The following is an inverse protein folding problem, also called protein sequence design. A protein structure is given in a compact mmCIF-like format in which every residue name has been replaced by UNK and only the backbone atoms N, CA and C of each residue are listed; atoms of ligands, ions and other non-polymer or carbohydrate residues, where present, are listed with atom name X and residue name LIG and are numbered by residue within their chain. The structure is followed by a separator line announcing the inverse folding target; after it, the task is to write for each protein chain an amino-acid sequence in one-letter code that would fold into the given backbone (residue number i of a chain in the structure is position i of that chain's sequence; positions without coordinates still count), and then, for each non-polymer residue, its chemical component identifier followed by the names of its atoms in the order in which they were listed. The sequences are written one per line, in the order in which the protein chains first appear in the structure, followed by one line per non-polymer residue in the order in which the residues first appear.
data_IF_789059352050
#
_entry.id   IF_789059352050
#
_cell.length_a   1.000
_cell.length_b   1.000
_cell.length_c   1.000
_cell.angle_alpha   90.00
_cell.angle_beta   90.00
_cell.angle_gamma   90.00
#
_symmetry.space_group_name_H-M   'P 1'
#
loop_
_entity.id
_entity.type
_entity.pdbx_description
1 polymer ?
#
# COMPACT_ATOMS: atom_id res chain seq x y z
N UNK A 1 -21.57 -18.74 9.46
CA UNK A 1 -20.31 -18.14 10.47
C UNK A 1 -19.38 -17.49 10.61
N UNK A 2 -19.40 -16.54 11.82
CA UNK A 2 -18.09 -15.45 11.64
C UNK A 2 -16.74 -15.73 12.68
N UNK A 3 -15.81 -15.40 12.49
CA UNK A 3 -15.09 -15.75 12.92
C UNK A 3 -14.33 -14.02 13.13
N UNK A 4 -13.87 -14.04 14.55
CA UNK A 4 -13.13 -12.53 14.93
C UNK A 4 -11.49 -12.74 14.63
N UNK A 5 -11.56 -11.74 13.97
CA UNK A 5 -9.61 -11.63 13.52
C UNK A 5 -9.07 -10.35 14.62
N UNK A 6 -8.29 -10.77 14.45
CA UNK A 6 -7.41 -8.96 15.21
C UNK A 6 -5.60 -9.20 14.94
N UNK A 7 -5.22 -8.25 14.65
CA UNK A 7 -3.75 -7.84 14.69
C UNK A 7 -3.37 -7.24 15.52
N UNK A 8 -2.00 -7.02 15.54
CA UNK A 8 -1.44 -5.74 16.15
C UNK A 8 -0.27 -5.25 15.10
N UNK A 9 -0.52 -3.31 15.60
CA UNK A 9 -0.54 -2.69 14.27
C UNK A 9 1.12 -2.24 13.92
N UNK A 10 1.37 -2.56 12.63
CA UNK A 10 2.73 -1.80 12.67
C UNK A 10 3.53 -0.90 13.02
N UNK A 11 4.83 -1.66 13.19
CA UNK A 11 5.43 -0.01 14.34
C UNK A 11 6.32 1.09 13.17
N UNK A 12 6.37 1.46 11.97
CA UNK A 12 6.57 2.07 10.96
C UNK A 12 6.99 3.92 11.60
N UNK A 13 8.08 3.92 11.42
CA UNK A 13 8.14 5.07 12.09
C UNK A 13 7.55 6.62 11.66
N UNK A 14 6.76 6.40 10.67
CA UNK A 14 5.45 7.59 10.06
C UNK A 14 4.59 7.15 10.70
N UNK A 15 4.64 6.02 11.38
CA UNK A 15 2.95 6.18 11.98
C UNK A 15 2.47 7.13 13.29
N UNK A 16 1.38 7.73 13.12
CA UNK A 16 0.82 8.17 14.36
C UNK A 16 0.59 7.25 15.46
N UNK A 17 0.51 7.95 16.87
CA UNK A 17 0.75 7.30 18.11
C UNK A 17 -1.00 6.90 18.68
N UNK A 18 -1.56 5.59 18.30
CA UNK A 18 -2.64 4.95 19.54
C UNK A 18 -3.50 5.29 18.51
N UNK A 19 -3.56 6.05 17.15
CA UNK A 19 -4.89 6.68 16.32
C UNK A 19 -5.67 4.89 15.69
N UNK A 20 -5.17 4.24 15.59
CA UNK A 20 -5.55 2.96 14.94
C UNK A 20 -6.79 2.24 15.94
N UNK A 21 -6.31 2.09 16.98
CA UNK A 21 -6.88 1.78 18.31
C UNK A 21 -7.77 2.88 19.08
N UNK A 22 -7.51 4.00 18.68
CA UNK A 22 -8.62 5.09 18.84
C UNK A 22 -9.91 4.44 17.86
N UNK A 23 -9.04 4.78 16.83
CA UNK A 23 -10.91 4.96 15.68
C UNK A 23 -11.42 3.54 15.77
N UNK A 24 -10.76 2.27 15.84
CA UNK A 24 -11.34 0.92 15.76
C UNK A 24 -12.05 0.76 17.62
N UNK A 25 -11.73 1.32 18.19
CA UNK A 25 -12.52 1.07 19.64
C UNK A 25 -11.94 -0.05 20.26
N UNK A 26 -12.18 -0.50 21.25
CA UNK A 26 -11.67 -1.76 22.46
C UNK A 26 -12.36 -3.28 21.52
N UNK A 27 -13.61 -3.32 21.14
CA UNK A 27 -14.06 -4.09 20.76
C UNK A 27 -13.12 -4.08 19.51
N UNK A 28 -12.49 -3.54 18.84
CA UNK A 28 -12.08 -3.59 17.43
C UNK A 28 -11.43 -4.70 17.02
N UNK A 29 -10.62 -4.55 15.91
CA UNK A 29 -9.54 -5.55 15.11
C UNK A 29 -8.37 -5.91 15.67
N UNK A 30 -7.81 -4.47 17.00
CA UNK A 30 -6.60 -4.11 17.25
C UNK A 30 -6.47 -5.17 18.56
N UNK A 31 -5.19 -6.22 18.30
CA UNK A 31 -4.64 -6.76 19.83
C UNK A 31 -3.37 -6.03 19.93
N UNK A 32 -3.58 -5.42 20.63
CA UNK A 32 -1.81 -4.28 21.23
C UNK A 32 -1.45 -4.90 22.26
N UNK A 33 -1.07 -5.43 22.94
CA UNK A 33 -0.70 -5.45 24.49
C UNK A 33 0.03 -4.04 24.90
N UNK A 34 0.83 -2.95 24.06
CA UNK A 34 1.52 -2.14 24.27
C UNK A 34 0.74 -1.05 24.73
N UNK A 35 -0.38 -0.99 24.17
CA UNK A 35 -0.98 0.23 24.29
C UNK A 35 -1.56 0.93 25.40
N UNK A 36 -1.18 2.05 25.69
CA UNK A 36 -1.76 2.55 26.73
C UNK A 36 -2.19 3.97 26.57
N UNK A 37 -2.65 4.19 27.51
CA UNK A 37 -3.62 5.78 26.96
C UNK A 37 -2.70 6.79 27.24
N UNK A 38 -2.05 7.01 28.25
CA UNK A 38 -1.33 7.68 28.02
C UNK A 38 0.09 7.59 27.86
N UNK A 39 0.21 6.69 27.36
CA UNK A 39 1.74 6.72 26.21
C UNK A 39 1.38 5.90 25.50
N UNK A 40 0.81 6.28 24.29
CA UNK A 40 0.21 5.51 22.97
C UNK A 40 1.57 4.51 22.32
N UNK A 41 1.38 3.56 21.62
CA UNK A 41 2.87 3.32 20.79
C UNK A 41 2.10 3.85 19.41
N UNK A 42 3.61 4.00 18.41
CA UNK A 42 3.06 4.15 17.42
C UNK A 42 2.72 3.14 16.17
N UNK A 43 1.67 3.20 15.54
CA UNK A 43 0.73 2.78 14.83
C UNK A 43 0.53 3.51 13.60
N UNK A 44 1.45 2.34 13.24
CA UNK A 44 1.22 3.10 10.84
C UNK A 44 0.39 2.22 10.17
N UNK A 45 0.05 0.95 10.59
CA UNK A 45 -0.70 0.31 9.39
C UNK A 45 -1.25 -1.15 10.36
N UNK A 46 -2.54 -0.90 10.19
CA UNK A 46 -2.97 -2.81 10.80
C UNK A 46 -3.64 -3.47 9.80
N UNK A 47 -2.80 -4.58 9.28
CA UNK A 47 -3.29 -5.54 8.09
C UNK A 47 -4.51 -6.46 8.72
N UNK A 48 -5.17 -6.69 8.39
CA UNK A 48 -6.01 -7.64 7.74
C UNK A 48 -6.08 -8.22 6.46
N UNK A 49 -5.81 -9.51 6.73
CA UNK A 49 -6.14 -10.63 5.14
C UNK A 49 -4.51 -11.88 6.04
N UNK A 50 -4.10 -12.14 4.86
CA UNK A 50 -3.49 -13.67 4.87
C UNK A 50 -1.75 -13.54 4.61
N UNK A 51 -1.70 -12.28 4.40
CA UNK A 51 0.00 -11.67 4.02
C UNK A 51 0.82 -12.59 5.19
N UNK A 52 1.85 -12.84 4.55
CA UNK A 52 2.90 -13.65 4.78
C UNK A 52 3.67 -12.69 5.92
N UNK A 53 4.01 -11.72 5.97
CA UNK A 53 4.36 -10.46 6.68
C UNK A 53 3.74 -10.54 7.79
N UNK A 54 2.34 -10.51 8.04
CA UNK A 54 1.60 -10.34 9.56
C UNK A 54 -0.02 -10.84 8.86
N UNK A 55 0.28 -11.87 9.09
CA UNK A 55 -1.35 -12.74 8.74
C UNK A 55 -2.24 -12.39 9.92
N UNK A 56 -3.75 -12.38 9.55
CA UNK A 56 -4.48 -11.91 10.67
C UNK A 56 -4.93 -13.04 11.45
N UNK A 57 -4.77 -13.00 12.88
CA UNK A 57 -4.86 -13.77 14.12
C UNK A 57 -6.36 -14.11 14.33
N UNK A 58 -7.00 -15.26 14.31
CA UNK A 58 -7.73 -15.83 14.71
C UNK A 58 -8.24 -16.09 16.10
N UNK A 59 -9.17 -15.10 16.80
CA UNK A 59 -9.24 -14.61 17.97
C UNK A 59 -10.17 -15.46 18.94
N UNK A 60 -10.92 -16.43 18.01
CA UNK A 60 -11.25 -17.91 18.47
C UNK A 60 -11.11 -19.29 17.57
N UNK A 61 -10.22 -19.89 17.76
CA UNK A 61 -9.71 -20.59 16.83
C UNK A 61 -10.45 -21.96 16.86
N UNK A 62 -11.34 -22.07 17.88
CA UNK A 62 -12.34 -23.33 17.65
C UNK A 62 -13.33 -22.98 17.12
N UNK A 63 -13.48 -21.74 16.09
CA UNK A 63 -14.49 -21.31 14.86
C UNK A 63 -14.11 -21.74 13.67
N UNK A 64 -12.55 -22.37 13.51
CA UNK A 64 -12.16 -21.77 12.26
C UNK A 64 -10.72 -23.39 12.33
N UNK A 65 -11.50 -24.52 12.99
CA UNK A 65 -11.14 -25.86 13.01
C UNK A 65 -9.44 -25.83 13.74
N UNK A 66 -9.36 -25.18 14.71
CA UNK A 66 -8.33 -24.72 15.42
C UNK A 66 -7.43 -24.15 14.81
N UNK A 67 -7.39 -23.59 13.52
CA UNK A 67 -6.24 -22.70 12.97
C UNK A 67 -6.04 -21.73 13.61
N UNK A 68 -4.57 -20.97 13.72
CA UNK A 68 -4.25 -19.77 14.69
C UNK A 68 -4.26 -18.13 13.64
N UNK A 69 -4.28 -18.41 12.21
CA UNK A 69 -4.11 -17.41 11.41
C UNK A 69 -5.54 -17.63 10.71
N UNK A 70 -5.56 -16.63 9.61
CA UNK A 70 -6.44 -16.57 8.32
C UNK A 70 -5.46 -17.37 7.08
N UNK A 71 -4.25 -17.63 7.38
CA UNK A 71 -3.82 -18.36 6.23
C UNK A 71 -3.43 -19.40 6.29
N UNK A 72 -3.38 -19.83 7.58
CA UNK A 72 -3.47 -21.68 8.34
C UNK A 72 -4.89 -21.94 7.74
N UNK A 73 -5.89 -21.12 7.99
CA UNK A 73 -7.24 -21.65 7.96
C UNK A 73 -7.43 -21.81 6.23
N UNK A 74 -6.94 -20.97 6.05
CA UNK A 74 -7.05 -20.72 3.64
C UNK A 74 -6.43 -22.10 3.43
N UNK A 75 -5.45 -22.36 3.95
CA UNK A 75 -4.84 -23.54 4.15
C UNK A 75 -5.57 -24.94 3.95
N UNK A 76 -6.19 -25.07 5.52
CA UNK A 76 -6.75 -25.86 5.74
C UNK A 76 -7.82 -26.72 5.18
N UNK A 77 -8.76 -25.41 5.17
CA UNK A 77 -10.09 -25.55 4.41
C UNK A 77 -10.75 -23.85 3.45
N UNK A 78 -9.93 -24.41 2.27
CA UNK A 78 -10.22 -23.12 1.02
C UNK A 78 -11.73 -22.73 1.30
N UNK A 79 -12.44 -24.53 1.09
CA UNK A 79 -13.99 -23.75 0.97
C UNK A 79 -14.94 -23.62 1.97
N UNK A 80 -14.39 -23.53 3.35
CA UNK A 80 -15.01 -22.93 4.26
C UNK A 80 -14.54 -21.70 4.61
N UNK A 81 -13.05 -21.21 4.09
CA UNK A 81 -12.98 -20.00 4.81
C UNK A 81 -13.02 -18.71 3.22
N UNK A 82 -13.20 -19.74 2.57
CA UNK A 82 -12.95 -18.59 0.42
C UNK A 82 -14.96 -19.12 0.04
N UNK A 83 -15.48 -19.75 0.09
CA UNK A 83 -16.64 -20.47 -0.50
C UNK A 83 -16.28 -20.58 -1.58
N UNK A 84 -17.10 -20.09 -2.66
CA UNK A 84 -17.01 -20.35 -3.90
C UNK A 84 -15.38 -19.77 -4.94
N UNK A 85 -15.00 -18.79 -3.83
CA UNK A 85 -13.70 -18.48 -4.23
C UNK A 85 -12.59 -19.44 -3.94
N UNK A 86 -12.37 -20.66 -3.64
CA UNK A 86 -11.74 -21.40 -2.65
C UNK A 86 -10.65 -21.83 -4.05
N UNK A 87 -10.47 -21.70 -5.10
CA UNK A 87 -9.66 -21.76 -6.25
C UNK A 87 -8.85 -20.65 -6.66
N UNK A 88 -8.92 -19.55 -5.66
CA UNK A 88 -8.44 -18.70 -5.46
C UNK A 88 -8.22 -17.39 -6.99
N UNK A 89 -8.09 -16.44 -7.35
CA UNK A 89 -8.09 -15.67 -8.60
C UNK A 89 -7.71 -16.36 -9.50
N UNK A 90 -8.60 -16.75 -10.78
CA UNK A 90 -8.18 -17.76 -11.64
C UNK A 90 -7.04 -17.17 -12.89
N UNK A 91 -6.28 -16.16 -12.14
CA UNK A 91 -5.09 -15.80 -13.17
C UNK A 91 -3.76 -16.14 -12.00
N UNK A 92 -4.25 -17.17 -11.14
CA UNK A 92 -3.24 -17.24 -10.27
C UNK A 92 -2.48 -18.81 -10.98
N UNK A 93 -0.79 -18.48 -12.09
CA UNK A 93 -0.01 -19.36 -11.84
C UNK A 93 -0.34 -20.08 -10.24
N UNK A 94 -1.01 -20.71 -9.55
CA UNK A 94 -0.75 -21.33 -8.60
C UNK A 94 0.71 -22.09 -8.17
N UNK A 95 1.90 -21.48 -7.95
CA UNK A 95 3.03 -22.06 -7.35
C UNK A 95 2.65 -22.65 -6.10
N UNK A 96 2.07 -22.24 -5.51
CA UNK A 96 1.88 -22.66 -3.56
C UNK A 96 0.36 -23.52 -3.69
N UNK A 97 0.55 -24.31 -2.72
CA UNK A 97 -0.64 -25.44 -2.69
C UNK A 97 -1.94 -24.72 -2.10
N UNK A 98 -2.08 -23.51 -1.78
CA UNK A 98 -2.91 -22.65 -0.96
C UNK A 98 -3.36 -21.80 -1.34
N UNK A 99 -4.58 -21.44 -1.03
CA UNK A 99 -5.20 -20.36 -2.07
C UNK A 99 -5.32 -19.08 -1.35
N UNK A 100 -4.56 -17.99 -2.45
CA UNK A 100 -4.40 -16.77 -2.14
C UNK A 100 -5.52 -16.15 -1.82
N UNK A 101 -5.92 -15.25 -0.70
CA UNK A 101 -6.46 -14.26 -0.69
C UNK A 101 -6.25 -13.25 -1.45
N UNK A 102 -7.20 -12.11 -2.28
CA UNK A 102 -6.72 -11.58 -3.59
C UNK A 102 -6.48 -10.18 -3.22
N UNK A 103 -6.33 -10.01 -1.85
CA UNK A 103 -6.38 -8.76 -1.32
C UNK A 103 -5.70 -8.37 0.09
N UNK A 104 -5.86 -7.07 0.38
CA UNK A 104 -4.86 -7.37 1.46
C UNK A 104 -5.71 -5.66 2.38
N UNK A 105 -6.68 -6.02 3.19
CA UNK A 105 -6.77 -4.95 4.29
C UNK A 105 -5.70 -4.27 5.07
N UNK A 106 -5.86 -2.40 5.03
CA UNK A 106 -5.13 -2.08 5.58
C UNK A 106 -5.85 -0.74 6.46
N UNK A 107 -5.94 -0.80 8.07
CA UNK A 107 -5.64 0.52 8.74
C UNK A 107 -4.99 1.07 8.52
N UNK A 108 -4.62 2.98 8.21
CA UNK A 108 -3.49 3.09 8.07
C UNK A 108 -3.43 4.45 8.92
N UNK A 109 -2.33 4.52 9.89
CA UNK A 109 -2.35 6.07 10.26
C UNK A 109 -0.84 6.54 9.93
N UNK A 110 -1.26 7.74 9.30
CA UNK A 110 0.08 8.37 9.02
C UNK A 110 0.10 9.55 10.04
N UNK A 111 1.03 9.66 10.74
CA UNK A 111 1.77 10.14 11.93
C UNK A 111 2.97 11.42 10.67
N UNK A 112 3.52 11.40 9.90
CA UNK A 112 4.00 12.16 9.04
C UNK A 112 4.07 11.08 7.37
N UNK A 113 4.15 12.99 6.38
CA UNK A 113 3.85 12.19 5.19
C UNK A 113 4.94 11.31 4.37
N UNK A 114 4.07 10.14 3.37
CA UNK A 114 4.85 9.03 3.22
C UNK A 114 5.17 9.21 1.61
N UNK A 115 6.76 8.53 1.21
CA UNK A 115 7.14 8.57 0.28
C UNK A 115 5.83 8.54 -1.39
N UNK A 116 6.39 9.27 -2.04
CA UNK A 116 5.66 9.01 -3.46
C UNK A 116 5.12 7.74 -3.88
N UNK A 117 4.58 6.98 -4.22
CA UNK A 117 4.56 5.89 -4.65
C UNK A 117 4.20 5.62 -6.38
N UNK A 118 4.86 4.79 -7.07
CA UNK A 118 4.13 4.43 -8.18
C UNK A 118 4.09 2.86 -8.77
N UNK A 119 2.79 2.54 -8.58
CA UNK A 119 2.69 1.07 -9.16
C UNK A 119 2.53 0.77 -10.56
N UNK A 120 3.78 -0.36 -10.80
CA UNK A 120 3.81 -0.85 -12.48
C UNK A 120 2.47 -1.20 -13.10
N UNK A 121 2.17 -1.55 -14.35
CA UNK A 121 1.35 -2.02 -14.92
C UNK A 121 1.56 -3.76 -14.51
N UNK A 122 0.23 -4.34 -14.81
CA UNK A 122 0.71 -6.09 -14.94
C UNK A 122 1.97 -6.46 -15.75
N UNK A 123 1.93 -6.14 -17.14
CA UNK A 123 3.07 -6.39 -18.13
C UNK A 123 4.34 -6.11 -17.38
N UNK A 124 4.72 -4.18 -16.54
CA UNK A 124 6.18 -3.92 -16.07
C UNK A 124 6.36 -5.09 -14.83
N UNK A 125 5.13 -5.33 -13.96
CA UNK A 125 4.81 -5.88 -12.92
C UNK A 125 6.16 -7.15 -13.00
N UNK A 126 5.21 -7.79 -13.62
CA UNK A 126 5.72 -9.06 -14.26
C UNK A 126 7.36 -9.24 -15.21
N UNK A 127 7.52 -8.43 -16.05
CA UNK A 127 8.38 -8.09 -16.28
C UNK A 127 10.09 -8.20 -15.45
N UNK A 128 9.45 -6.95 -14.72
CA UNK A 128 10.58 -6.30 -13.35
C UNK A 128 10.72 -7.53 -12.54
N UNK A 129 9.71 -8.51 -12.34
CA UNK A 129 9.92 -9.44 -11.05
C UNK A 129 10.74 -10.48 -12.13
N UNK A 130 10.71 -10.85 -13.11
CA UNK A 130 11.75 -12.00 -13.47
C UNK A 130 12.45 -11.39 -14.10
N UNK A 131 12.76 -9.92 -14.19
CA UNK A 131 14.30 -9.93 -14.19
C UNK A 131 15.41 -9.99 -12.96
N UNK A 132 14.64 -9.31 -12.22
CA UNK A 132 15.14 -9.21 -10.58
C UNK A 132 15.54 -10.86 -9.99
N UNK A 133 14.14 -11.86 -10.42
CA UNK A 133 14.60 -13.01 -10.19
C UNK A 133 15.88 -14.05 -11.27
N UNK A 134 16.28 -13.60 -12.49
CA UNK A 134 16.92 -13.92 -13.29
C UNK A 134 18.72 -13.48 -12.72
N UNK A 135 18.26 -11.93 -12.41
CA UNK A 135 19.69 -11.51 -11.35
C UNK A 135 19.81 -11.64 -10.08
N UNK A 136 19.48 -13.07 -9.81
CA UNK A 136 19.40 -13.91 -8.26
C UNK A 136 19.14 -12.66 -6.90
N UNK A 137 18.49 -11.87 -7.22
CA UNK A 137 18.32 -10.82 -5.89
C UNK A 137 17.73 -11.27 -5.15
N UNK A 138 17.80 -11.64 -3.73
CA UNK A 138 16.94 -12.04 -2.70
C UNK A 138 15.68 -11.35 -2.21
N UNK A 139 14.52 -12.09 -2.20
CA UNK A 139 13.11 -11.22 -2.57
C UNK A 139 13.16 -10.50 -0.92
N UNK A 140 14.60 -10.40 0.26
CA UNK A 140 14.23 -9.62 1.27
C UNK A 140 15.16 -8.61 1.09
N UNK A 141 16.14 -8.66 -0.07
CA UNK A 141 16.95 -7.46 -0.12
C UNK A 141 16.27 -6.19 -0.32
N UNK A 142 16.94 -5.10 0.33
CA UNK A 142 16.43 -3.94 0.43
C UNK A 142 16.16 -3.42 -0.57
N UNK A 143 17.13 -3.36 -1.88
CA UNK A 143 16.88 -2.87 -3.11
C UNK A 143 16.17 -3.42 -4.18
N UNK A 144 15.42 -4.60 -3.42
CA UNK A 144 14.50 -4.98 -4.65
C UNK A 144 13.15 -4.57 -4.84
N UNK A 145 12.80 -3.94 -6.17
CA UNK A 145 11.68 -3.54 -6.26
C UNK A 145 10.27 -3.98 -6.37
N UNK A 146 10.40 -5.07 -7.08
CA UNK A 146 9.44 -6.21 -7.79
C UNK A 146 9.41 -7.17 -7.05
N UNK A 147 8.49 -7.05 -5.82
CA UNK A 147 8.69 -8.48 -4.89
C UNK A 147 7.32 -9.72 -5.36
N UNK A 148 7.11 -9.46 -6.36
CA UNK A 148 5.72 -10.44 -6.74
C UNK A 148 5.63 -9.62 -8.36
N UNK A 149 5.29 -10.57 -8.84
CA UNK A 149 4.58 -10.62 -10.26
C UNK A 149 3.12 -9.26 -10.92
N UNK A 150 2.78 -9.19 -9.35
CA UNK A 150 1.34 -8.46 -9.11
C UNK A 150 1.67 -7.03 -10.03
N UNK A 151 -0.14 -6.64 -10.57
CA UNK A 151 -0.18 -4.88 -10.43
C UNK A 151 -1.25 -5.06 -9.04
N UNK A 152 -0.52 -3.86 -8.31
CA UNK A 152 -1.20 -3.15 -6.91
C UNK A 152 -2.10 -2.03 -7.45
N UNK A 153 -3.52 -2.51 -7.59
CA UNK A 153 -4.92 -1.36 -7.76
C UNK A 153 -5.28 -0.86 -5.99
N UNK A 154 -4.67 0.12 -5.34
CA UNK A 154 -4.89 0.37 -4.01
C UNK A 154 -6.49 1.25 -4.30
N UNK A 155 -7.12 1.37 -3.23
CA UNK A 155 -8.23 2.18 -2.29
C UNK A 155 -8.34 2.53 -1.53
N UNK A 156 -8.07 4.02 -1.04
CA UNK A 156 -8.39 4.59 0.34
C UNK A 156 -9.74 5.28 0.31
N UNK A 157 -9.89 4.72 1.55
CA UNK A 157 -11.22 5.58 2.42
C UNK A 157 -10.93 6.04 3.48
N UNK A 158 -11.11 7.37 3.40
CA UNK A 158 -10.82 8.42 4.87
C UNK A 158 -11.90 7.93 5.73
N UNK A 159 -11.28 7.28 6.78
CA UNK A 159 -11.70 7.13 8.47
C UNK A 159 -12.22 8.52 9.04
N UNK A 160 -11.18 9.17 8.59
CA UNK A 160 -11.11 10.47 9.75
C UNK A 160 -11.83 11.70 9.25
N UNK A 161 -11.75 12.57 9.50
CA UNK A 161 -12.18 13.74 9.06
C UNK A 161 -11.73 14.38 7.99
N UNK A 162 -10.33 14.34 8.13
CA UNK A 162 -9.50 14.84 7.05
C UNK A 162 -8.56 13.49 7.02
N UNK A 163 -8.23 13.28 5.39
CA UNK A 163 -6.74 12.73 5.10
C UNK A 163 -6.42 13.85 3.85
N UNK A 164 -5.07 13.59 3.75
CA UNK A 164 -4.67 14.71 2.90
C UNK A 164 -3.85 13.27 2.00
N UNK A 165 -3.88 13.38 0.68
CA UNK A 165 -3.06 12.77 -0.26
C UNK A 165 -2.59 13.40 -1.71
N UNK A 166 -1.90 12.44 -2.48
CA UNK A 166 -1.50 12.84 -3.74
C UNK A 166 -1.64 12.01 -4.69
N UNK A 167 -2.63 11.77 -5.31
CA UNK A 167 -3.36 11.07 -6.73
C UNK A 167 -3.14 11.65 -7.95
N UNK A 168 -2.52 10.92 -8.47
CA UNK A 168 -2.16 11.57 -10.48
C UNK A 168 -1.62 13.25 -10.42
N UNK A 169 -1.44 13.12 -11.51
CA UNK A 169 -1.32 14.34 -12.29
C UNK A 169 -2.37 15.32 -11.93
N UNK A 170 -1.87 16.43 -11.72
CA UNK A 170 -3.19 17.68 -12.29
C UNK A 170 -3.39 18.02 -13.57
N UNK A 171 -4.24 18.59 -13.86
CA UNK A 171 -4.91 19.13 -15.08
C UNK A 171 -3.14 20.22 -16.14
N UNK A 172 -3.11 19.73 -17.21
CA UNK A 172 -2.22 20.31 -17.69
C UNK A 172 -1.74 21.55 -17.79
N UNK A 173 -3.04 22.36 -17.57
CA UNK A 173 -3.51 24.02 -17.63
C UNK A 173 -3.14 24.23 -16.05
N UNK A 174 -3.33 23.35 -14.65
CA UNK A 174 -2.74 23.89 -13.49
C UNK A 174 -1.58 23.37 -13.00
N UNK A 175 -0.90 22.30 -14.13
CA UNK A 175 0.82 22.07 -14.27
C UNK A 175 2.06 23.74 -14.87
N UNK A 176 1.10 23.47 -16.08
CA UNK A 176 1.53 25.12 -16.97
C UNK A 176 1.59 26.37 -16.03
N UNK A 177 0.57 26.59 -15.18
CA UNK A 177 0.24 27.73 -14.15
C UNK A 177 1.04 27.55 -12.91
N UNK A 178 1.30 25.95 -12.36
CA UNK A 178 2.14 26.38 -11.06
C UNK A 178 3.87 26.53 -12.01
N UNK A 179 3.88 25.55 -12.71
CA UNK A 179 5.08 25.72 -13.78
C UNK A 179 5.95 27.49 -13.75
N UNK A 180 5.04 28.15 -14.28
CA UNK A 180 5.41 29.62 -14.79
C UNK A 180 5.42 30.37 -13.66
N UNK A 181 4.29 30.19 -12.67
CA UNK A 181 4.57 30.77 -10.94
C UNK A 181 6.22 30.61 -10.09
N UNK A 182 6.82 29.09 -10.43
CA UNK A 182 8.11 29.10 -9.98
C UNK A 182 8.73 29.72 -10.86
N UNK A 183 8.72 29.57 -12.01
CA UNK A 183 9.93 30.18 -13.07
C UNK A 183 9.61 31.58 -12.50
N UNK A 184 8.69 32.71 -12.70
CA UNK A 184 8.72 33.87 -12.10
C UNK A 184 9.30 33.46 -10.48
N UNK A 185 9.02 33.22 -9.65
CA UNK A 185 10.08 33.09 -8.28
C UNK A 185 11.30 32.90 -8.29
N UNK A 186 11.58 31.64 -9.34
CA UNK A 186 13.08 31.52 -9.19
C UNK A 186 13.50 32.49 -10.17
N UNK A 187 13.20 33.17 -10.89
CA UNK A 187 13.71 34.45 -11.32
C UNK A 187 13.79 35.37 -10.49
N UNK A 188 13.13 35.57 -10.05
CA UNK A 188 13.37 36.79 -8.36
C UNK A 188 14.57 36.70 -7.72
N UNK A 189 14.32 35.32 -7.14
CA UNK A 189 15.69 34.35 -6.33
C UNK A 189 16.76 34.66 -7.67
N UNK A 190 17.67 34.88 -8.87
CA UNK A 190 18.15 34.50 -9.32
C UNK A 190 19.01 33.28 -9.74
N UNK A 191 17.46 32.15 -9.79
CA UNK A 191 17.69 30.84 -9.71
C UNK A 191 17.63 30.24 -11.42
N UNK A 192 15.97 31.14 -12.07
CA UNK A 192 15.90 31.05 -13.16
C UNK A 192 16.27 30.06 -14.14
N UNK A 193 17.72 30.11 -14.60
CA UNK A 193 18.82 29.01 -15.71
C UNK A 193 18.36 28.07 -15.13
N UNK A 194 18.47 27.33 -13.91
CA UNK A 194 18.82 25.92 -13.18
C UNK A 194 17.17 25.04 -13.56
N UNK A 195 15.62 26.39 -13.97
CA UNK A 195 14.85 26.01 -13.61
C UNK A 195 14.14 25.74 -15.01
N UNK A 196 14.54 26.52 -16.03
CA UNK A 196 13.84 27.11 -17.39
C UNK A 196 13.98 26.05 -18.38
N UNK A 197 14.82 25.07 -18.60
CA UNK A 197 14.57 23.78 -19.06
C UNK A 197 13.53 22.95 -18.28
N UNK A 198 13.55 22.55 -17.66
CA UNK A 198 11.94 21.93 -16.77
C UNK A 198 11.02 22.69 -17.20
N UNK A 199 11.03 24.01 -17.04
CA UNK A 199 9.59 24.86 -17.18
C UNK A 199 9.24 24.86 -18.68
N UNK A 200 10.62 25.00 -19.79
CA UNK A 200 10.14 24.64 -21.14
C UNK A 200 9.36 23.26 -21.87
N UNK A 201 10.15 22.23 -20.90
CA UNK A 201 9.17 20.82 -21.53
C UNK A 201 8.02 20.56 -21.07
N UNK A 202 7.52 21.32 -19.59
CA UNK A 202 6.12 21.07 -19.16
C UNK A 202 5.20 22.36 -20.33
N UNK A 203 5.59 23.28 -20.34
CA UNK A 203 4.79 24.26 -21.06
C UNK A 203 4.84 24.02 -22.82
N UNK A 204 5.88 23.11 -23.32
CA UNK A 204 5.84 22.93 -24.26
C UNK A 204 4.91 21.54 -25.00
N UNK A 205 4.15 20.74 -23.73
CA UNK A 205 3.09 20.05 -23.68
C UNK A 205 2.47 20.15 -24.01
N UNK A 206 1.25 19.13 -25.03
CA UNK A 206 0.19 19.42 -26.14
C UNK A 206 -0.61 18.67 -25.24
N UNK A 207 -0.38 17.41 -24.19
CA UNK A 207 -1.85 16.57 -23.55
C UNK A 207 -1.17 16.23 -22.32
N UNK A 208 -2.14 15.90 -21.69
CA UNK A 208 -1.83 15.45 -19.77
C UNK A 208 -1.14 13.76 -20.11
N UNK A 209 -1.24 12.78 -21.38
CA UNK A 209 -0.63 12.09 -20.91
C UNK A 209 0.70 12.10 -21.30
N UNK A 210 0.95 13.26 -21.87
CA UNK A 210 2.49 13.50 -22.39
C UNK A 210 3.41 13.77 -20.17
N UNK A 211 2.65 13.93 -19.33
CA UNK A 211 2.92 14.31 -18.28
C UNK A 211 3.75 13.52 -17.30
N UNK A 212 3.48 11.76 -17.94
CA UNK A 212 3.56 10.77 -17.50
C UNK A 212 4.96 10.27 -18.08
N UNK A 213 5.74 10.37 -19.73
CA UNK A 213 6.30 10.17 -20.08
C UNK A 213 7.98 11.06 -20.06
N UNK A 214 7.26 12.44 -18.97
CA UNK A 214 8.26 13.45 -18.48
C UNK A 214 8.76 13.41 -17.21
N UNK A 215 8.16 12.14 -16.31
CA UNK A 215 8.88 11.72 -15.11
C UNK A 215 9.49 9.81 -15.06
N UNK A 216 8.95 8.94 -16.80
CA UNK A 216 9.36 7.88 -17.25
C UNK A 216 10.58 7.57 -17.28
#
# INVERSE_FOLDING_TARGET
MFVRLGNTPLRYAWGARGEITRALGPDGAVVDPEYRDDAPPVQAELWLGAHHGSPSRILDPETAGGAVDLAEWLCADPRGALGAHAAGPADADSIESCPRLPFLLKVLSAGAPLSLQVHPTLERARAGFAAEQAAGIPIDAPHRNYRDPFHKPEVLIALSERMDALAGFASLQEMTMRVEGIMLAAADAGAAEGFAGFADRVIGLDGSEQLRDLVA
#
